data_IF_228194111811
#
_entry.id   IF_228194111811
#
_cell.length_a   1.000
_cell.length_b   1.000
_cell.length_c   1.000
_cell.angle_alpha   90.00
_cell.angle_beta   90.00
_cell.angle_gamma   90.00
#
_symmetry.space_group_name_H-M   'P 1'
#
loop_
_entity.id
_entity.type
_entity.pdbx_description
1 polymer ?
#
# COMPACT_ATOMS: atom_id res chain seq x y z
N UNK A 1 -29.88 -27.31 33.69
CA UNK A 1 -29.58 -28.78 33.57
C UNK A 1 -28.55 -28.48 32.23
N UNK A 2 -27.64 -28.34 32.10
CA UNK A 2 -26.59 -28.84 32.84
C UNK A 2 -24.99 -27.58 32.98
N UNK A 3 -24.33 -27.58 34.19
CA UNK A 3 -23.34 -26.50 34.33
C UNK A 3 -22.20 -27.83 33.74
N UNK A 4 -20.88 -27.03 33.27
CA UNK A 4 -19.56 -26.92 32.98
C UNK A 4 -18.56 -25.97 33.35
N UNK A 5 -18.46 -25.94 34.73
CA UNK A 5 -16.69 -25.37 34.95
C UNK A 5 -15.69 -25.72 34.54
N UNK A 6 -14.67 -25.08 33.79
CA UNK A 6 -13.96 -24.39 34.99
C UNK A 6 -12.84 -23.49 34.10
N UNK A 7 -12.07 -22.24 34.76
CA UNK A 7 -11.10 -22.12 34.92
C UNK A 7 -9.82 -22.83 34.17
N UNK A 8 -8.71 -22.17 33.10
CA UNK A 8 -7.42 -22.69 34.17
C UNK A 8 -6.56 -21.40 32.64
N UNK A 9 -5.94 -19.99 33.77
CA UNK A 9 -5.19 -18.97 33.20
C UNK A 9 -3.46 -20.22 32.94
N UNK A 10 -2.73 -19.76 32.13
CA UNK A 10 -1.60 -19.67 32.07
C UNK A 10 -0.47 -18.86 31.16
N UNK A 11 0.25 -18.63 31.65
CA UNK A 11 1.36 -16.51 31.31
C UNK A 11 2.23 -17.88 30.48
N UNK A 12 2.76 -16.95 29.53
CA UNK A 12 3.67 -16.75 29.26
C UNK A 12 4.96 -16.63 29.25
N UNK A 13 6.00 -16.86 29.72
CA UNK A 13 6.95 -16.05 30.12
C UNK A 13 8.14 -16.12 29.25
N UNK A 14 8.77 -14.41 29.54
CA UNK A 14 9.94 -14.50 28.20
C UNK A 14 11.25 -15.31 28.49
N UNK A 15 11.67 -16.08 27.63
CA UNK A 15 12.74 -16.16 27.90
C UNK A 15 14.32 -15.00 27.49
N UNK A 16 14.73 -14.84 28.60
CA UNK A 16 16.24 -13.86 28.24
C UNK A 16 17.41 -14.84 27.30
N UNK A 17 17.81 -13.44 26.55
CA UNK A 17 18.79 -13.95 25.55
C UNK A 17 20.53 -13.70 26.36
N UNK A 18 21.23 -14.69 26.55
CA UNK A 18 22.14 -14.62 27.67
C UNK A 18 23.31 -13.97 25.96
N UNK A 19 23.91 -13.18 26.32
CA UNK A 19 24.77 -12.51 25.87
C UNK A 19 26.31 -13.32 26.30
N UNK A 20 27.20 -14.00 25.38
CA UNK A 20 28.38 -14.66 25.54
C UNK A 20 29.76 -13.65 24.99
N UNK A 21 30.45 -12.95 25.89
CA UNK A 21 31.28 -12.21 25.39
C UNK A 21 32.29 -13.64 24.92
N UNK A 22 32.68 -13.62 23.40
CA UNK A 22 33.97 -14.28 23.06
C UNK A 22 35.32 -13.58 22.77
N UNK A 23 36.48 -13.22 23.72
CA UNK A 23 37.74 -12.65 23.73
C UNK A 23 38.45 -13.22 22.79
N UNK A 24 38.38 -12.57 21.27
CA UNK A 24 39.91 -13.17 20.36
C UNK A 24 41.00 -12.35 20.89
N UNK A 25 41.88 -13.18 21.06
CA UNK A 25 43.25 -13.04 21.36
C UNK A 25 43.94 -12.53 20.12
N UNK A 26 44.84 -11.38 19.91
CA UNK A 26 44.95 -10.87 18.53
C UNK A 26 46.57 -11.71 18.28
N UNK A 27 46.98 -12.30 17.58
CA UNK A 27 48.45 -12.87 17.51
C UNK A 27 49.38 -12.17 16.51
N UNK A 28 49.83 -11.44 16.84
CA UNK A 28 50.65 -10.55 15.70
C UNK A 28 52.09 -11.12 15.65
N UNK A 29 52.60 -11.61 14.70
CA UNK A 29 54.08 -12.52 13.81
C UNK A 29 53.97 -11.16 13.07
N UNK A 30 55.58 -11.38 13.09
CA UNK A 30 56.41 -10.35 12.43
C UNK A 30 57.23 -10.47 10.99
N UNK A 31 57.57 -9.86 10.06
CA UNK A 31 58.85 -9.97 9.34
C UNK A 31 58.90 -10.75 8.43
N UNK A 32 58.53 -10.46 6.79
CA UNK A 32 59.97 -10.45 6.08
C UNK A 32 59.75 -9.64 4.87
N UNK A 33 60.28 -8.05 4.76
CA UNK A 33 60.69 -7.63 3.61
C UNK A 33 61.17 -8.30 2.46
N UNK A 34 61.54 -8.94 1.74
CA UNK A 34 62.04 -9.04 0.33
C UNK A 34 61.63 -8.50 -0.78
N UNK A 35 62.97 -8.20 -1.92
CA UNK A 35 62.89 -7.44 -2.81
C UNK A 35 61.88 -7.41 -4.54
N UNK A 36 62.15 -5.82 -4.75
CA UNK A 36 61.39 -5.03 -5.94
C UNK A 36 61.77 -5.94 -7.12
N UNK A 37 60.27 -6.27 -7.89
CA UNK A 37 60.66 -6.41 -9.25
C UNK A 37 59.48 -5.70 -9.72
N UNK A 38 59.85 -4.30 -10.56
CA UNK A 38 58.94 -3.70 -11.22
C UNK A 38 59.00 -4.72 -12.51
N UNK A 39 57.51 -5.20 -12.49
CA UNK A 39 56.91 -5.49 -14.15
C UNK A 39 56.23 -4.47 -13.92
N UNK A 40 55.96 -3.87 -14.77
CA UNK A 40 55.46 -2.86 -15.98
C UNK A 40 54.64 -3.75 -16.82
N UNK A 41 53.15 -3.90 -16.86
CA UNK A 41 52.46 -3.93 -17.57
C UNK A 41 51.26 -3.53 -17.43
N UNK A 42 50.51 -2.50 -17.83
CA UNK A 42 49.34 -2.16 -17.70
C UNK A 42 47.89 -3.15 -18.20
N UNK A 43 47.40 -3.94 -17.93
CA UNK A 43 45.98 -3.97 -18.19
C UNK A 43 44.87 -3.47 -18.98
N UNK A 44 45.26 -3.09 -20.14
CA UNK A 44 44.04 -2.93 -21.56
C UNK A 44 42.86 -2.22 -20.06
N UNK A 45 42.40 -1.22 -19.79
CA UNK A 45 41.00 -1.39 -19.47
C UNK A 45 39.65 -1.09 -20.78
N UNK A 46 39.40 -2.22 -21.30
CA UNK A 46 38.44 -1.58 -22.37
C UNK A 46 37.41 -1.07 -21.74
N UNK A 47 36.73 -0.25 -22.42
CA UNK A 47 35.28 0.74 -21.77
C UNK A 47 34.47 -0.09 -21.39
N UNK A 48 34.18 -0.58 -20.14
CA UNK A 48 33.11 -1.23 -19.43
C UNK A 48 31.78 -0.06 -19.76
N UNK A 49 31.35 -0.23 -21.00
CA UNK A 49 29.92 0.54 -21.08
C UNK A 49 28.89 0.42 -20.15
N UNK A 50 28.95 1.52 -19.15
CA UNK A 50 28.36 1.37 -18.39
C UNK A 50 26.61 2.07 -18.58
N UNK A 51 26.15 0.74 -18.72
CA UNK A 51 24.42 0.71 -19.15
C UNK A 51 23.71 2.22 -17.69
N UNK A 52 23.50 3.40 -18.11
CA UNK A 52 23.02 3.80 -16.57
C UNK A 52 21.48 3.61 -17.34
N UNK A 53 21.02 2.65 -15.93
CA UNK A 53 19.46 2.31 -15.99
C UNK A 53 18.84 3.60 -15.95
N UNK A 54 18.00 3.81 -17.09
CA UNK A 54 17.04 5.03 -16.69
C UNK A 54 16.16 4.92 -15.44
N UNK A 55 16.93 5.53 -14.40
CA UNK A 55 15.61 5.60 -13.75
C UNK A 55 14.48 6.22 -13.64
N UNK A 56 13.09 5.32 -13.55
CA UNK A 56 12.02 6.04 -13.64
C UNK A 56 11.04 5.92 -12.90
N UNK A 57 11.16 7.46 -12.33
CA UNK A 57 10.92 7.96 -10.85
C UNK A 57 9.49 8.80 -11.15
N UNK A 58 9.05 7.69 -10.23
CA UNK A 58 7.04 8.37 -9.83
C UNK A 58 7.12 10.04 -10.56
N UNK A 59 6.17 10.50 -11.36
CA UNK A 59 5.95 11.91 -11.61
C UNK A 59 4.58 12.32 -11.12
N UNK A 60 4.55 13.48 -11.10
CA UNK A 60 3.37 14.13 -10.29
C UNK A 60 1.98 13.61 -11.97
N UNK A 61 2.15 13.68 -12.69
CA UNK A 61 1.08 13.07 -13.66
C UNK A 61 0.71 11.71 -13.57
N UNK A 62 1.95 11.16 -13.59
CA UNK A 62 1.36 9.47 -13.21
C UNK A 62 0.48 9.30 -12.27
N UNK A 63 1.06 10.14 -10.70
CA UNK A 63 -0.10 10.32 -9.69
C UNK A 63 -1.55 10.52 -9.88
N UNK A 64 -1.69 11.85 -10.95
CA UNK A 64 -3.13 12.41 -11.41
C UNK A 64 -3.98 11.29 -12.10
N UNK A 65 -2.91 10.46 -12.80
CA UNK A 65 -3.62 9.81 -13.75
C UNK A 65 -4.16 8.63 -13.08
N UNK A 66 -3.31 8.18 -12.10
CA UNK A 66 -4.08 7.07 -10.86
C UNK A 66 -4.88 7.05 -10.42
N UNK A 67 -5.39 8.32 -9.75
CA UNK A 67 -6.23 8.70 -9.26
C UNK A 67 -7.57 8.78 -10.09
N UNK A 68 -7.35 9.35 -11.16
CA UNK A 68 -8.71 9.53 -12.10
C UNK A 68 -8.89 8.02 -12.52
N UNK A 69 -8.11 7.38 -13.13
CA UNK A 69 -8.49 5.85 -13.23
C UNK A 69 -9.32 4.82 -12.31
N UNK A 70 -8.74 4.98 -10.63
CA UNK A 70 -9.11 4.77 -10.16
C UNK A 70 -10.75 4.67 -9.66
N UNK A 71 -11.05 6.55 -9.48
CA UNK A 71 -12.08 7.55 -9.54
C UNK A 71 -12.84 6.66 -10.22
N UNK A 72 -12.62 6.53 -11.81
CA UNK A 72 -13.47 5.49 -12.80
C UNK A 72 -13.88 4.08 -12.43
N UNK A 73 -13.19 3.47 -11.84
CA UNK A 73 -13.05 2.34 -11.76
C UNK A 73 -14.26 1.96 -10.13
N UNK A 74 -14.02 2.90 -9.53
CA UNK A 74 -15.42 3.35 -8.40
C UNK A 74 -16.76 3.29 -9.49
N UNK A 75 -16.85 4.08 -10.45
CA UNK A 75 -18.00 3.88 -11.23
C UNK A 75 -18.42 2.83 -11.33
N UNK A 76 -17.65 2.51 -12.60
CA UNK A 76 -17.89 1.46 -13.15
C UNK A 76 -18.18 0.40 -12.01
N UNK A 77 -17.50 -0.25 -11.03
CA UNK A 77 -18.42 -1.26 -10.47
C UNK A 77 -19.05 -0.48 -9.59
N UNK A 78 -19.96 0.90 -9.39
CA UNK A 78 -21.25 0.68 -9.23
C UNK A 78 -22.36 0.53 -10.30
N UNK A 79 -22.01 0.88 -11.60
CA UNK A 79 -22.49 0.68 -12.82
C UNK A 79 -22.88 -0.69 -13.06
N UNK A 80 -21.87 -1.36 -13.02
CA UNK A 80 -22.28 -3.00 -12.89
C UNK A 80 -23.41 -3.67 -12.05
N UNK A 81 -23.15 -3.35 -10.60
CA UNK A 81 -24.04 -3.81 -9.66
C UNK A 81 -25.68 -3.06 -9.93
N UNK A 82 -25.40 -2.00 -10.56
CA UNK A 82 -26.89 -1.22 -10.47
C UNK A 82 -27.69 -2.24 -12.33
N UNK A 83 -26.74 -3.07 -12.93
CA UNK A 83 -26.73 -3.47 -14.29
C UNK A 83 -27.33 -5.06 -13.83
N UNK A 84 -26.93 -5.62 -12.43
CA UNK A 84 -26.82 -6.87 -12.06
C UNK A 84 -25.93 -7.90 -12.50
N UNK A 85 -25.08 -7.15 -12.97
CA UNK A 85 -23.60 -7.66 -13.20
C UNK A 85 -23.04 -8.23 -11.89
N UNK A 86 -22.00 -9.03 -12.27
CA UNK A 86 -20.80 -9.87 -11.47
C UNK A 86 -19.66 -8.08 -10.66
N UNK A 87 -20.43 -7.56 -9.82
CA UNK A 87 -20.01 -6.59 -9.11
C UNK A 87 -18.41 -7.01 -8.16
N UNK A 88 -18.63 -8.24 -7.94
CA UNK A 88 -17.69 -8.85 -6.51
C UNK A 88 -16.66 -8.95 -7.67
N UNK A 89 -17.08 -9.47 -8.91
CA UNK A 89 -15.27 -9.64 -9.79
C UNK A 89 -14.97 -8.30 -10.16
N UNK A 90 -15.79 -7.66 -10.33
CA UNK A 90 -15.51 -5.98 -11.09
C UNK A 90 -14.61 -5.13 -10.22
N UNK A 91 -15.19 -5.60 -8.43
CA UNK A 91 -14.77 -4.88 -7.19
C UNK A 91 -12.97 -5.08 -7.60
N UNK A 92 -12.66 -7.26 -7.03
CA UNK A 92 -11.84 -8.05 -7.06
C UNK A 92 -10.53 -7.25 -8.44
N UNK A 93 -11.00 -7.64 -9.77
CA UNK A 93 -9.97 -6.62 -10.61
C UNK A 93 -9.82 -4.90 -10.27
N UNK A 94 -10.45 -4.32 -9.90
CA UNK A 94 -10.01 -3.09 -9.30
C UNK A 94 -9.23 -2.90 -8.17
N UNK A 95 -9.63 -4.02 -7.38
CA UNK A 95 -8.55 -4.38 -6.36
C UNK A 95 -7.23 -4.29 -7.01
N UNK A 96 -6.70 -5.24 -7.61
CA UNK A 96 -5.73 -5.95 -7.86
C UNK A 96 -5.13 -5.61 -9.05
N UNK A 97 -5.64 -4.39 -9.54
CA UNK A 97 -5.37 -3.47 -10.49
C UNK A 97 -4.88 -2.03 -10.06
N UNK A 98 -5.42 -1.63 -8.81
CA UNK A 98 -4.55 -0.81 -7.75
C UNK A 98 -3.96 -0.33 -6.95
N UNK A 99 -4.21 -1.62 -5.97
CA UNK A 99 -3.64 -2.20 -4.87
C UNK A 99 -2.31 -2.95 -4.57
N UNK A 100 -1.30 -2.65 -4.28
CA UNK A 100 -0.08 -3.58 -4.14
C UNK A 100 0.05 -4.74 -2.94
N UNK A 101 -1.51 -5.21 -2.60
CA UNK A 101 -1.10 -6.38 -2.19
C UNK A 101 -0.21 -7.72 -2.44
N UNK A 102 -0.34 -8.10 -3.53
CA UNK A 102 0.51 -8.51 -3.75
C UNK A 102 2.52 -8.58 -3.89
N UNK A 103 2.49 -6.99 -3.80
CA UNK A 103 3.61 -6.41 -3.78
C UNK A 103 4.46 -6.21 -2.39
N UNK A 104 3.41 -5.64 -1.58
CA UNK A 104 3.53 -5.27 -0.33
C UNK A 104 2.81 -5.56 0.92
N UNK A 105 2.88 -4.77 2.03
CA UNK A 105 1.78 -4.79 3.10
C UNK A 105 1.17 -3.49 2.26
N UNK A 106 0.24 -3.31 2.31
CA UNK A 106 -1.09 -2.47 2.43
C UNK A 106 -1.97 -1.65 3.42
N UNK A 107 -1.14 -0.12 3.93
CA UNK A 107 -1.96 0.10 4.73
C UNK A 107 -3.44 1.40 4.61
N UNK A 108 -4.46 0.35 4.80
CA UNK A 108 -5.64 1.10 4.07
C UNK A 108 -6.63 1.09 5.44
N UNK A 109 -7.04 2.45 5.23
CA UNK A 109 -7.76 2.93 6.19
C UNK A 109 -8.93 3.28 5.62
N UNK A 110 -10.19 2.99 5.35
CA UNK A 110 -11.25 3.46 4.57
C UNK A 110 -11.78 4.49 5.42
N UNK A 111 -12.89 5.21 4.47
CA UNK A 111 -13.91 5.90 5.11
C UNK A 111 -14.65 6.02 6.23
N UNK A 112 -15.52 4.85 5.64
CA UNK A 112 -16.61 4.29 6.03
C UNK A 112 -16.94 3.02 7.53
N UNK A 113 -15.60 2.63 7.95
CA UNK A 113 -15.13 2.14 9.13
C UNK A 113 -14.97 2.89 10.24
N UNK A 114 -15.84 1.86 11.46
CA UNK A 114 -15.30 3.14 12.81
C UNK A 114 -14.74 1.24 13.74
N UNK A 115 -15.57 0.42 13.28
CA UNK A 115 -14.92 -0.74 14.41
C UNK A 115 -13.45 -1.66 14.31
N UNK A 116 -13.97 -1.89 12.95
CA UNK A 116 -12.18 -2.75 12.51
C UNK A 116 -12.05 -1.80 11.27
N UNK A 117 -10.69 -0.58 11.39
CA UNK A 117 -10.60 0.46 10.82
C UNK A 117 -9.67 0.31 9.88
N UNK A 118 -8.85 -0.90 9.57
CA UNK A 118 -8.34 -0.83 8.39
C UNK A 118 -8.66 -2.56 7.78
N UNK A 119 -7.98 -2.40 6.59
CA UNK A 119 -7.96 -3.24 5.48
C UNK A 119 -6.47 -3.44 4.97
N UNK A 120 -5.73 -4.43 5.62
CA UNK A 120 -4.49 -4.83 5.09
C UNK A 120 -4.70 -5.74 4.99
N UNK A 121 -5.53 -6.52 4.14
CA UNK A 121 -5.68 -7.86 3.13
C UNK A 121 -6.57 -7.22 2.38
N UNK A 122 -6.32 -8.62 0.79
CA UNK A 122 -7.18 -8.11 -0.56
C UNK A 122 -8.53 -8.40 0.25
N UNK A 123 -8.58 -9.63 0.62
CA UNK A 123 -10.24 -9.74 1.48
C UNK A 123 -11.01 -9.01 2.36
N UNK A 124 -10.34 -8.09 2.64
CA UNK A 124 -10.68 -7.18 4.05
C UNK A 124 -11.09 -6.11 2.87
N UNK A 125 -10.14 -5.41 2.06
CA UNK A 125 -10.70 -4.28 0.93
C UNK A 125 -11.58 -4.68 0.05
N UNK A 126 -11.78 -5.82 -0.58
CA UNK A 126 -12.84 -6.59 -1.05
C UNK A 126 -14.50 -6.03 -0.31
N UNK A 127 -14.24 -6.62 1.14
CA UNK A 127 -15.40 -6.61 2.28
C UNK A 127 -15.39 -5.17 2.14
N UNK A 128 -15.07 -4.35 2.09
CA UNK A 128 -15.43 -2.69 2.18
C UNK A 128 -15.39 -1.96 0.79
N UNK A 129 -15.41 -2.55 -0.29
CA UNK A 129 -15.37 -1.79 -1.41
C UNK A 129 -17.30 -2.66 -1.70
N UNK A 130 -17.48 -3.77 -1.46
CA UNK A 130 -18.59 -4.39 -2.03
C UNK A 130 -19.80 -5.36 -0.94
N UNK A 131 -19.14 -5.38 0.80
CA UNK A 131 -19.71 -5.90 1.71
C UNK A 131 -19.70 -7.36 1.24
N UNK A 132 -20.87 -7.95 2.15
CA UNK A 132 -21.04 -9.70 2.15
C UNK A 132 -19.77 -10.33 3.41
N UNK A 133 -18.79 -9.84 3.90
CA UNK A 133 -18.13 -10.70 4.31
C UNK A 133 -18.29 -10.70 6.10
N UNK A 134 -19.00 -12.32 6.62
CA UNK A 134 -19.40 -11.86 7.76
C UNK A 134 -18.22 -11.80 8.85
N UNK A 135 -16.56 -11.71 8.31
CA UNK A 135 -15.63 -10.91 9.44
C UNK A 135 -15.61 -9.71 9.41
N UNK A 136 -16.68 -8.92 8.43
CA UNK A 136 -16.30 -7.61 8.78
C UNK A 136 -18.09 -6.76 8.43
N UNK A 137 -18.95 -7.05 9.29
CA UNK A 137 -19.75 -6.71 9.35
C UNK A 137 -20.84 -5.04 8.95
N UNK A 138 -19.61 -4.10 9.44
CA UNK A 138 -20.16 -2.78 9.21
C UNK A 138 -19.75 -2.61 7.87
N UNK A 139 -19.10 -3.35 7.06
CA UNK A 139 -18.92 -2.77 5.71
C UNK A 139 -19.98 -3.34 5.16
N UNK A 140 -20.73 -2.23 4.54
CA UNK A 140 -22.42 -2.35 3.74
C UNK A 140 -21.79 -1.69 1.96
N UNK A 141 -20.68 -2.32 1.25
CA UNK A 141 -20.00 -1.64 -0.07
C UNK A 141 -20.20 -0.75 -0.64
N UNK A 142 -18.82 0.25 -0.13
CA UNK A 142 -18.57 1.59 -0.88
C UNK A 142 -19.18 2.01 -2.29
N UNK A 143 -18.79 0.81 -3.15
CA UNK A 143 -18.22 1.07 -4.28
C UNK A 143 -19.87 0.52 -5.06
N UNK A 144 -20.86 -0.30 -4.39
CA UNK A 144 -21.76 -0.94 -4.28
C UNK A 144 -22.89 0.60 -4.29
N UNK A 145 -22.54 1.70 -3.74
CA UNK A 145 -23.46 2.42 -3.58
C UNK A 145 -23.36 3.58 -4.23
N UNK A 146 -24.08 3.39 -5.55
CA UNK A 146 -23.55 3.91 -7.11
C UNK A 146 -23.42 5.39 -7.02
N UNK A 147 -22.11 5.63 -7.68
CA UNK A 147 -21.43 7.09 -7.90
C UNK A 147 -21.58 7.50 -9.48
N UNK A 148 -21.76 8.51 -9.54
CA UNK A 148 -21.99 9.48 -11.23
C UNK A 148 -20.47 9.95 -11.23
N UNK A 149 -19.92 10.65 -10.11
CA UNK A 149 -18.55 11.19 -10.28
C UNK A 149 -18.17 11.06 -9.43
N UNK A 150 -16.47 10.95 -9.49
CA UNK A 150 -15.16 11.40 -8.33
C UNK A 150 -14.43 12.26 -8.72
N UNK A 151 -14.20 13.30 -8.11
CA UNK A 151 -13.51 14.75 -8.38
C UNK A 151 -12.40 15.14 -7.45
N UNK A 152 -11.28 14.76 -7.71
CA UNK A 152 -10.46 15.14 -7.20
C UNK A 152 -9.54 16.60 -7.21
N UNK A 153 -8.86 17.30 -6.14
CA UNK A 153 -8.35 17.94 -5.49
C UNK A 153 -6.99 18.10 -4.82
N UNK A 154 -6.04 17.43 -5.07
CA UNK A 154 -4.75 17.01 -4.71
C UNK A 154 -4.54 18.92 -4.07
N UNK A 155 -4.03 18.75 -2.44
CA UNK A 155 -3.38 19.88 -1.75
C UNK A 155 -1.85 19.81 -1.91
N UNK A 156 -1.62 18.50 -2.57
CA UNK A 156 -0.35 18.35 -2.84
C UNK A 156 0.41 16.48 -2.86
N UNK A 157 1.38 16.56 -3.90
CA UNK A 157 2.28 15.61 -4.36
C UNK A 157 3.57 15.72 -3.49
N UNK A 158 4.03 15.04 -2.94
CA UNK A 158 5.66 14.82 -2.71
C UNK A 158 5.84 13.11 -3.12
N UNK A 159 7.27 13.57 -4.16
CA UNK A 159 7.37 12.14 -4.99
C UNK A 159 9.12 12.20 -4.99
N UNK A 160 9.44 12.81 -3.51
CA UNK A 160 11.25 13.04 -3.71
C UNK A 160 11.85 11.97 -3.58
N UNK A 161 11.29 10.72 -3.30
CA UNK A 161 12.69 9.28 -3.35
C UNK A 161 12.51 8.70 -4.69
N UNK A 162 11.92 9.22 -5.54
CA UNK A 162 12.21 8.53 -6.96
C UNK A 162 10.97 7.29 -7.34
N UNK A 163 11.05 6.40 -6.04
CA UNK A 163 10.21 5.14 -6.36
C UNK A 163 9.28 4.88 -4.85
N UNK A 164 8.51 6.38 -4.98
CA UNK A 164 7.35 6.46 -3.93
C UNK A 164 6.56 7.70 -4.01
N UNK A 165 5.35 8.27 -4.13
CA UNK A 165 5.05 9.37 -4.15
C UNK A 165 3.79 9.20 -3.16
N UNK A 166 3.50 10.18 -2.27
CA UNK A 166 2.51 10.79 -1.15
C UNK A 166 1.36 11.99 -2.26
N UNK A 167 -0.10 11.32 -2.03
CA UNK A 167 -0.59 12.29 -2.15
C UNK A 167 -1.51 12.72 -1.50
N UNK A 168 -1.78 13.95 -1.20
CA UNK A 168 -2.72 14.10 0.03
C UNK A 168 -3.69 15.24 -0.58
N UNK A 169 -4.85 15.40 0.39
CA UNK A 169 -6.18 16.22 -0.63
C UNK A 169 -7.77 15.94 -0.24
N UNK A 170 -8.58 16.62 -1.24
CA UNK A 170 -9.75 16.22 -0.78
C UNK A 170 -10.41 15.20 -2.33
N UNK A 171 -11.38 14.21 -2.48
CA UNK A 171 -12.28 14.58 -3.25
C UNK A 171 -13.81 14.35 -2.88
N UNK A 172 -14.43 14.53 -3.73
CA UNK A 172 -15.99 14.03 -4.11
C UNK A 172 -16.52 13.24 -4.72
N UNK A 173 -17.35 12.61 -4.25
CA UNK A 173 -18.42 11.53 -4.87
C UNK A 173 -19.80 12.02 -5.03
N UNK A 174 -19.95 11.91 -5.62
CA UNK A 174 -21.98 12.53 -6.24
C UNK A 174 -22.52 11.30 -6.58
N UNK A 175 -23.58 11.15 -5.95
CA UNK A 175 -24.57 9.93 -5.89
C UNK A 175 -25.05 9.89 -6.91
N UNK A 176 -25.15 8.83 -7.81
CA UNK A 176 -25.73 8.61 -8.78
C UNK A 176 -27.14 8.54 -8.64
N UNK A 177 -27.72 8.92 -7.54
CA UNK A 177 -29.08 9.13 -7.33
C UNK A 177 -29.73 10.58 -7.41
N UNK A 178 -28.60 11.38 -7.50
CA UNK A 178 -28.53 12.52 -7.32
C UNK A 178 -28.48 13.14 -5.38
N UNK A 179 -28.60 14.21 -4.97
CA UNK A 179 -28.03 14.58 -3.86
C UNK A 179 -26.88 15.38 -3.48
N UNK A 180 -26.21 16.09 -2.31
CA UNK A 180 -24.93 16.35 -2.27
C UNK A 180 -23.93 15.38 -2.18
N UNK A 181 -22.74 16.12 -2.66
CA UNK A 181 -21.23 15.02 -2.98
C UNK A 181 -21.26 14.97 -1.59
N UNK A 182 -20.81 13.68 -1.60
CA UNK A 182 -19.84 13.51 0.01
C UNK A 182 -18.47 13.88 -0.14
N UNK A 183 -17.72 14.86 0.22
CA UNK A 183 -16.59 15.47 0.72
C UNK A 183 -15.54 14.55 1.25
N UNK A 184 -14.34 14.00 1.00
CA UNK A 184 -13.72 13.26 1.93
C UNK A 184 -12.28 14.07 1.54
N UNK A 185 -11.73 13.85 2.68
CA UNK A 185 -10.07 13.67 2.84
C UNK A 185 -9.25 12.60 2.60
N UNK A 186 -8.35 12.46 1.98
CA UNK A 186 -7.49 11.15 1.45
C UNK A 186 -6.13 11.19 2.18
N UNK A 187 -5.13 10.65 2.38
CA UNK A 187 -3.66 10.40 1.82
C UNK A 187 -3.64 8.99 1.01
N UNK A 188 -2.90 9.29 0.03
CA UNK A 188 -2.56 7.96 -1.20
C UNK A 188 -0.94 8.19 -0.80
N UNK A 189 -0.44 6.35 -0.74
CA UNK A 189 0.79 6.35 -0.99
C UNK A 189 0.77 5.76 -2.01
N UNK A 190 1.79 5.48 -3.40
CA UNK A 190 2.19 4.60 -4.32
C UNK A 190 3.20 4.48 -4.70
N UNK A 191 3.88 3.24 -4.79
CA UNK A 191 5.57 2.86 -5.65
C UNK A 191 4.25 2.44 -6.91
N UNK A 192 5.90 2.03 -7.55
CA UNK A 192 5.49 1.19 -9.24
C UNK A 192 5.78 -0.20 -8.67
N UNK A 193 4.54 -0.71 -9.55
CA UNK A 193 4.20 -2.19 -9.90
C UNK A 193 5.35 -2.85 -10.89
N UNK A 194 5.17 -4.31 -10.80
CA UNK A 194 6.22 -5.16 -11.80
C UNK A 194 6.17 -5.09 -13.12
N UNK A 195 4.59 -4.04 -13.24
CA UNK A 195 4.32 -3.74 -14.58
C UNK A 195 4.96 -2.09 -14.98
N UNK A 196 5.28 -1.68 -14.40
CA UNK A 196 5.87 -0.33 -14.05
C UNK A 196 4.17 0.83 -13.62
N UNK A 197 3.45 0.14 -13.31
CA UNK A 197 1.93 0.84 -13.18
C UNK A 197 2.24 1.39 -11.52
N UNK A 198 1.47 2.05 -11.33
CA UNK A 198 1.40 3.02 -9.52
C UNK A 198 0.73 1.61 -9.06
N UNK A 199 0.93 1.45 -7.97
CA UNK A 199 0.21 0.54 -7.15
C UNK A 199 0.17 1.46 -5.57
N UNK A 200 -0.82 1.39 -4.84
CA UNK A 200 -1.45 1.66 -3.78
C UNK A 200 -0.89 1.16 -2.82
N UNK A 201 -0.31 1.77 -2.17
CA UNK A 201 0.52 0.82 -0.77
C UNK A 201 0.04 1.18 0.67
N UNK A 202 -0.95 3.00 0.59
CA UNK A 202 -1.07 3.62 1.65
C UNK A 202 -2.27 4.33 1.40
N UNK A 203 -3.50 4.04 1.93
CA UNK A 203 -4.48 5.07 1.42
C UNK A 203 -5.31 4.81 2.63
N UNK A 204 -5.17 6.23 3.06
CA UNK A 204 -6.50 6.47 4.86
C UNK A 204 -7.17 7.66 3.54
N UNK A 205 -8.65 7.44 4.33
CA UNK A 205 -9.86 8.43 3.59
C UNK A 205 -10.49 8.56 4.97
N UNK A 206 -11.12 9.46 5.31
CA UNK A 206 -11.97 10.01 6.19
C UNK A 206 -12.89 11.63 5.41
N UNK A 207 -13.96 11.19 5.76
CA UNK A 207 -14.88 13.00 6.28
C UNK A 207 -14.49 13.60 7.53
N UNK A 208 -14.25 14.85 6.45
CA UNK A 208 -13.72 15.39 8.08
C UNK A 208 -14.54 15.98 8.86
N UNK A 209 -13.46 15.89 10.08
CA UNK A 209 -14.02 16.04 10.95
C UNK A 209 -14.49 16.99 11.53
N UNK A 210 -16.17 16.83 12.63
CA UNK A 210 -17.42 17.73 12.52
C UNK A 210 -17.98 17.07 14.30
N UNK A 211 -17.31 17.70 15.07
CA UNK A 211 -17.07 17.96 16.80
C UNK A 211 -18.82 18.16 16.64
N UNK A 212 -19.62 18.25 15.94
CA UNK A 212 -20.80 18.61 15.89
C UNK A 212 -22.03 17.52 15.52
#
# INVERSE_FOLDING_TARGET
>A
MNNFNSSTKETLKANGLKLMLGTILVFSLPVLAGPTKKVSKTPNQSPVASTQEKVDCITEMEVVAAQKAWGQGIIEIGKVYTQGGDYVEAAAKHINKFYGYDLSLVLFKPTLASVDQFRTSFDSALSYFVGGNPAFPEDKGFAIKPWAAVRWKNYGIVNNSCNMAVAMGNYWFTPAAGGADTKVEYSFGYVKGKDGELKIVVHHSSIPFNPN
#
